data_IF_528408585277
#
_entry.id   IF_528408585277
#
_cell.length_a   1.000
_cell.length_b   1.000
_cell.length_c   1.000
_cell.angle_alpha   90.00
_cell.angle_beta   90.00
_cell.angle_gamma   90.00
#
_symmetry.space_group_name_H-M   'P 1'
#
loop_
_entity.id
_entity.type
_entity.pdbx_description
1 polymer ?
#
# COMPACT_ATOMS: atom_id res chain seq x y z
N UNK A 1 -19.81 60.23 -29.82
CA UNK A 1 -18.74 59.33 -30.07
C UNK A 1 -17.57 58.65 -28.97
N UNK A 2 -17.51 57.53 -29.86
CA UNK A 2 -16.53 56.17 -28.77
C UNK A 2 -15.70 56.35 -27.74
N UNK A 3 -15.88 56.20 -26.73
CA UNK A 3 -15.05 55.22 -25.51
C UNK A 3 -15.58 53.90 -25.00
N UNK A 4 -15.00 53.04 -26.13
CA UNK A 4 -15.34 51.24 -25.80
C UNK A 4 -14.01 51.05 -26.18
N UNK A 5 -13.46 50.40 -25.41
CA UNK A 5 -12.37 49.24 -25.28
C UNK A 5 -11.08 49.56 -24.12
N UNK A 6 -11.40 48.79 -23.41
CA UNK A 6 -9.62 47.91 -22.65
C UNK A 6 -9.90 47.31 -21.32
N UNK A 7 -11.01 46.46 -21.52
CA UNK A 7 -10.78 45.05 -20.07
C UNK A 7 -11.10 43.75 -20.31
N UNK A 8 -9.93 43.31 -21.17
CA UNK A 8 -9.93 41.56 -21.58
C UNK A 8 -8.17 41.52 -21.36
N UNK A 9 -7.90 41.41 -20.61
CA UNK A 9 -6.40 40.64 -20.98
C UNK A 9 -5.72 40.43 -19.04
N UNK A 10 -6.61 39.72 -17.90
CA UNK A 10 -6.24 39.73 -17.05
C UNK A 10 -6.76 38.41 -16.29
N UNK A 11 -7.07 37.05 -16.96
CA UNK A 11 -7.89 35.88 -16.32
C UNK A 11 -6.86 35.18 -16.52
N UNK A 12 -5.75 34.96 -17.27
CA UNK A 12 -5.12 33.77 -17.92
C UNK A 12 -3.63 33.74 -16.84
N UNK A 13 -3.11 34.36 -15.66
CA UNK A 13 -2.30 34.09 -15.16
C UNK A 13 -1.91 33.25 -13.71
N UNK A 14 -3.42 32.89 -13.84
CA UNK A 14 -4.24 31.92 -12.53
C UNK A 14 -4.13 30.86 -12.23
N UNK A 15 -4.37 29.97 -14.16
CA UNK A 15 -4.31 28.56 -14.17
C UNK A 15 -3.27 28.04 -14.33
N UNK A 16 -2.28 28.15 -13.99
CA UNK A 16 -0.71 27.58 -14.57
C UNK A 16 -0.18 27.33 -12.63
N UNK A 17 -0.57 28.30 -11.90
CA UNK A 17 0.13 28.49 -10.76
C UNK A 17 -0.72 27.65 -9.21
N UNK A 18 -2.21 26.96 -9.63
CA UNK A 18 -2.77 25.95 -9.31
C UNK A 18 -2.57 24.44 -9.80
N UNK A 19 -2.34 24.67 -11.35
CA UNK A 19 -2.47 23.27 -11.53
C UNK A 19 -0.52 22.86 -11.29
N UNK A 20 0.10 23.79 -11.00
CA UNK A 20 2.00 23.35 -10.31
C UNK A 20 1.57 23.07 -8.83
N UNK A 21 0.70 24.00 -8.33
CA UNK A 21 0.71 24.11 -6.48
C UNK A 21 0.08 22.31 -6.46
N UNK A 22 -0.95 21.72 -7.53
CA UNK A 22 -1.58 20.50 -6.89
C UNK A 22 -0.88 19.39 -7.64
N UNK A 23 0.10 19.62 -8.29
CA UNK A 23 1.23 18.29 -9.08
C UNK A 23 2.19 18.21 -7.74
N UNK A 24 2.50 19.32 -6.87
CA UNK A 24 3.70 19.00 -6.17
C UNK A 24 3.45 18.67 -4.97
N UNK A 25 2.07 18.29 -4.43
CA UNK A 25 1.36 18.36 -3.31
C UNK A 25 0.72 16.46 -3.54
N UNK A 26 0.46 16.50 -4.93
CA UNK A 26 0.50 14.73 -4.82
C UNK A 26 1.59 14.21 -5.06
N UNK A 27 2.64 14.86 -5.92
CA UNK A 27 3.99 13.99 -5.89
C UNK A 27 4.22 13.45 -4.21
N UNK A 28 4.20 14.99 -3.63
CA UNK A 28 4.83 14.64 -1.60
C UNK A 28 3.90 13.13 -1.47
N UNK A 29 2.25 13.40 -1.61
CA UNK A 29 1.84 12.49 -0.86
C UNK A 29 2.01 11.07 -1.66
N UNK A 30 2.52 10.76 -2.96
CA UNK A 30 2.62 9.78 -3.30
C UNK A 30 3.93 9.32 -2.42
N UNK A 31 4.99 10.22 -2.15
CA UNK A 31 6.14 9.92 -1.94
C UNK A 31 6.34 9.54 -0.60
N UNK A 32 5.11 10.04 0.37
CA UNK A 32 5.38 9.68 1.89
C UNK A 32 4.25 7.95 1.12
N UNK A 33 3.42 7.77 1.21
CA UNK A 33 2.87 6.85 0.80
C UNK A 33 3.32 5.59 0.40
N UNK A 34 4.11 5.68 -0.80
CA UNK A 34 5.52 4.76 -1.25
C UNK A 34 6.62 4.36 0.26
N UNK A 35 6.88 5.42 1.12
CA UNK A 35 7.91 4.99 2.43
C UNK A 35 6.45 4.17 3.34
N UNK A 36 5.41 4.71 3.53
CA UNK A 36 4.42 3.42 4.34
C UNK A 36 4.78 2.58 3.42
N UNK A 37 4.03 2.02 2.25
CA UNK A 37 4.29 0.55 1.88
C UNK A 37 5.47 -0.25 2.10
N UNK A 38 7.07 0.90 1.84
CA UNK A 38 7.95 0.06 2.26
C UNK A 38 8.00 -0.39 3.77
N UNK A 39 7.93 0.53 4.93
CA UNK A 39 8.34 0.86 6.24
C UNK A 39 7.45 -0.86 6.87
N UNK A 40 6.03 -0.90 6.02
CA UNK A 40 5.37 -2.21 6.46
C UNK A 40 6.18 -3.26 6.18
N UNK A 41 6.97 -3.53 4.97
CA UNK A 41 8.15 -4.44 4.66
C UNK A 41 9.32 -4.87 5.58
N UNK A 42 9.73 -3.47 6.21
CA UNK A 42 10.87 -3.47 6.83
C UNK A 42 10.42 -4.62 8.55
N UNK A 43 9.04 -4.39 8.83
CA UNK A 43 8.23 -4.49 10.15
C UNK A 43 8.18 -5.79 10.03
N UNK A 44 7.88 -6.55 8.70
CA UNK A 44 7.31 -7.46 8.29
C UNK A 44 8.61 -8.26 8.51
N UNK A 45 9.66 -8.28 7.94
CA UNK A 45 11.13 -8.82 7.87
C UNK A 45 11.76 -9.22 9.26
N UNK A 46 10.95 -8.17 9.91
CA UNK A 46 11.82 -8.12 11.22
C UNK A 46 10.89 -8.51 12.25
N UNK A 47 9.51 -9.36 11.63
CA UNK A 47 8.68 -10.52 12.35
C UNK A 47 7.70 -9.26 13.76
N UNK A 48 8.23 -7.52 13.66
CA UNK A 48 7.44 -6.99 14.68
C UNK A 48 6.03 -6.56 14.14
N UNK A 49 5.33 -7.61 14.54
CA UNK A 49 3.86 -7.66 13.98
C UNK A 49 3.28 -6.36 14.40
N UNK A 50 3.10 -5.65 15.58
CA UNK A 50 2.52 -4.43 15.98
C UNK A 50 3.13 -2.91 15.90
N UNK A 51 4.37 -3.28 15.28
CA UNK A 51 4.76 -1.94 14.62
C UNK A 51 3.95 -2.30 13.27
N UNK A 52 4.14 -3.02 12.32
CA UNK A 52 2.97 -3.50 11.14
C UNK A 52 1.90 -3.29 10.86
N UNK A 53 1.13 -3.65 12.02
CA UNK A 53 -0.12 -3.71 12.33
C UNK A 53 -0.45 -1.91 12.65
N UNK A 54 0.38 -1.44 13.51
CA UNK A 54 0.31 0.42 13.62
C UNK A 54 0.23 0.85 12.24
N UNK A 55 0.53 0.53 11.04
CA UNK A 55 0.77 1.03 9.49
C UNK A 55 -1.19 1.67 9.34
N UNK A 56 -1.71 0.24 9.78
CA UNK A 56 -3.19 0.60 9.36
C UNK A 56 -4.38 1.42 10.24
N UNK A 57 -5.16 1.63 9.88
CA UNK A 57 -6.34 2.15 10.30
C UNK A 57 -6.83 0.98 11.43
N UNK A 58 -7.64 1.62 12.31
CA UNK A 58 -8.22 0.45 13.47
C UNK A 58 -8.41 -0.45 12.99
N UNK A 59 -9.27 -0.52 11.75
CA UNK A 59 -10.08 -1.73 10.77
C UNK A 59 -10.04 -1.40 9.59
N UNK A 60 -8.87 -1.34 9.19
CA UNK A 60 -8.59 -2.04 7.56
C UNK A 60 -9.39 -2.50 7.07
N UNK A 61 -9.36 -2.57 5.50
CA UNK A 61 -9.90 -3.58 4.76
C UNK A 61 -8.70 -4.56 3.75
N UNK A 62 -9.23 -5.99 4.32
CA UNK A 62 -8.47 -6.85 3.60
C UNK A 62 -9.44 -7.54 2.84
N UNK A 63 -8.36 -8.03 1.79
CA UNK A 63 -8.34 -8.95 0.41
C UNK A 63 -7.33 -9.49 -0.49
N UNK A 64 -7.78 -11.19 0.02
CA UNK A 64 -7.02 -12.22 -0.52
C UNK A 64 -7.20 -13.23 -1.14
N UNK A 65 -6.64 -14.49 -2.01
CA UNK A 65 -7.02 -15.30 -2.48
C UNK A 65 -7.86 -16.42 -1.39
N UNK A 66 -7.20 -16.98 -0.34
CA UNK A 66 -7.40 -17.33 1.01
C UNK A 66 -8.63 -17.05 1.74
N UNK A 67 -8.83 -16.22 1.38
CA UNK A 67 -10.70 -15.84 1.39
C UNK A 67 -11.51 -15.98 0.89
N UNK A 68 -11.20 -16.01 -0.42
CA UNK A 68 -12.25 -16.61 -1.31
C UNK A 68 -11.89 -14.96 -2.19
N UNK A 69 -11.11 -14.04 -2.14
CA UNK A 69 -11.05 -12.52 -3.02
C UNK A 69 -12.07 -11.57 -2.37
N UNK A 70 -12.96 -12.36 -1.33
CA UNK A 70 -14.08 -11.35 -0.39
C UNK A 70 -13.55 -10.42 0.68
N UNK A 71 -13.42 -8.73 0.60
CA UNK A 71 -12.80 -7.91 1.52
C UNK A 71 -13.76 -8.09 2.89
N UNK A 72 -12.46 -8.26 3.42
CA UNK A 72 -13.05 -8.51 5.26
C UNK A 72 -12.33 -7.03 6.13
N UNK A 73 -12.73 -6.48 7.02
CA UNK A 73 -12.76 -5.89 7.69
C UNK A 73 -11.41 -6.89 9.19
N UNK A 74 -10.66 -6.02 9.08
CA UNK A 74 -9.26 -6.75 10.07
C UNK A 74 -9.27 -5.93 11.27
N UNK A 75 -9.17 -5.89 12.65
CA UNK A 75 -9.04 -5.44 13.50
C UNK A 75 -7.21 -5.60 13.49
N UNK A 76 -6.57 -4.63 14.20
CA UNK A 76 -4.70 -4.39 14.09
C UNK A 76 -4.90 -5.76 15.15
N UNK A 77 -5.62 -6.19 16.10
CA UNK A 77 -5.35 -7.16 17.18
C UNK A 77 -5.03 -8.33 16.04
N UNK A 78 -6.11 -8.55 15.45
CA UNK A 78 -6.80 -9.40 14.64
C UNK A 78 -5.67 -9.21 13.61
N UNK A 79 -4.91 -8.72 12.94
CA UNK A 79 -3.80 -9.16 12.02
C UNK A 79 -2.62 -9.33 12.44
N UNK A 80 -2.52 -8.99 14.20
CA UNK A 80 -0.93 -9.21 14.87
C UNK A 80 -1.18 -10.69 15.34
N UNK A 81 -2.41 -11.47 15.48
CA UNK A 81 -2.61 -12.63 15.98
C UNK A 81 -2.21 -13.61 14.18
N UNK A 82 -2.64 -13.14 13.41
CA UNK A 82 -2.95 -13.95 12.18
C UNK A 82 -1.53 -13.65 11.50
N UNK A 83 -0.74 -12.59 11.71
CA UNK A 83 0.71 -13.11 11.55
C UNK A 83 1.35 -13.42 12.12
N UNK A 84 1.21 -13.70 14.16
CA UNK A 84 2.01 -14.37 15.02
C UNK A 84 1.73 -15.99 14.36
N UNK A 85 0.70 -16.63 13.98
CA UNK A 85 0.05 -17.60 13.49
C UNK A 85 0.76 -17.94 12.08
N UNK A 86 0.78 -17.42 11.41
CA UNK A 86 1.94 -17.60 10.20
C UNK A 86 3.31 -17.69 10.64
N UNK A 87 3.92 -17.04 11.27
CA UNK A 87 5.25 -17.31 11.98
C UNK A 87 5.44 -18.57 12.16
N UNK A 88 4.59 -18.49 12.87
CA UNK A 88 4.47 -20.23 13.99
C UNK A 88 4.99 -21.07 13.01
N UNK A 89 4.03 -21.18 11.95
CA UNK A 89 4.13 -22.09 10.57
C UNK A 89 5.11 -22.20 9.78
N UNK A 90 5.57 -20.81 9.88
CA UNK A 90 6.57 -20.25 8.88
C UNK A 90 7.76 -19.65 9.70
N UNK A 91 8.53 -19.97 10.15
CA UNK A 91 9.55 -19.63 11.10
C UNK A 91 10.64 -18.11 10.80
N UNK A 92 10.98 -19.15 9.36
CA UNK A 92 12.01 -17.98 8.60
C UNK A 92 11.18 -17.05 7.26
N UNK A 93 9.75 -16.76 7.65
CA UNK A 93 9.08 -16.02 6.15
C UNK A 93 9.75 -14.50 6.21
N UNK A 94 10.06 -14.36 4.99
CA UNK A 94 10.82 -13.00 4.43
C UNK A 94 9.92 -12.68 3.10
N UNK A 95 9.83 -11.47 2.95
CA UNK A 95 9.06 -10.64 1.89
C UNK A 95 10.30 -9.39 0.96
N UNK A 96 10.71 -10.09 0.19
CA UNK A 96 11.76 -9.65 -0.94
C UNK A 96 10.81 -8.58 -2.34
N UNK A 97 10.68 -7.19 -1.78
CA UNK A 97 10.46 -6.28 -2.68
C UNK A 97 11.10 -6.00 -3.84
N UNK A 98 10.00 -6.39 -5.12
CA UNK A 98 11.15 -6.53 -6.17
C UNK A 98 10.52 -5.31 -7.10
N UNK A 99 9.18 -4.55 -6.92
CA UNK A 99 9.23 -3.11 -7.34
C UNK A 99 8.15 -2.54 -6.81
N UNK A 100 8.06 -1.09 -6.62
CA UNK A 100 7.25 -0.57 -5.98
C UNK A 100 6.30 0.92 -7.07
N UNK A 101 4.90 0.99 -7.34
CA UNK A 101 4.52 1.55 -8.19
C UNK A 101 3.64 2.67 -7.37
N UNK A 102 3.71 3.95 -7.12
CA UNK A 102 2.87 4.54 -6.73
C UNK A 102 1.39 5.14 -7.77
N UNK A 103 0.09 5.01 -7.15
CA UNK A 103 -1.00 5.43 -8.48
C UNK A 103 -2.08 6.23 -7.92
N UNK A 104 -1.68 6.68 -8.79
CA UNK A 104 -3.27 7.88 -8.50
C UNK A 104 -2.47 8.63 -7.01
N UNK A 105 -3.48 9.04 -6.23
CA UNK A 105 -3.05 9.99 -4.89
C UNK A 105 -2.96 9.11 -3.55
N UNK A 106 -3.53 7.66 -3.58
CA UNK A 106 -3.51 7.14 -2.56
C UNK A 106 -3.56 6.09 -2.75
N UNK A 107 -2.73 5.37 -3.93
CA UNK A 107 -2.49 4.21 -3.76
C UNK A 107 -0.99 3.79 -4.37
N UNK A 108 -0.46 2.61 -3.56
CA UNK A 108 0.72 2.08 -4.11
C UNK A 108 0.78 0.56 -4.15
N UNK A 109 1.33 0.38 -5.58
CA UNK A 109 0.99 -0.93 -5.81
C UNK A 109 2.05 -1.77 -5.53
N UNK A 110 2.82 -2.91 -4.66
CA UNK A 110 3.89 -3.47 -4.88
C UNK A 110 3.74 -4.74 -5.12
N UNK A 111 5.02 -5.15 -5.97
CA UNK A 111 5.28 -6.33 -6.28
C UNK A 111 6.63 -6.93 -5.48
N UNK A 112 6.35 -8.30 -4.69
CA UNK A 112 7.17 -9.11 -3.80
C UNK A 112 6.94 -10.47 -4.41
N UNK A 113 8.17 -11.04 -3.41
CA UNK A 113 8.13 -12.55 -3.09
C UNK A 113 8.35 -12.73 -1.99
N UNK A 114 7.32 -13.51 -1.18
CA UNK A 114 7.59 -14.06 -0.21
C UNK A 114 8.14 -15.66 -0.33
N UNK A 115 9.30 -15.83 0.98
CA UNK A 115 9.91 -16.81 0.96
C UNK A 115 10.16 -17.57 2.28
N UNK A 116 10.41 -18.80 2.11
CA UNK A 116 10.59 -19.18 3.31
C UNK A 116 10.49 -21.10 3.36
N UNK A 117 10.23 -21.43 4.51
CA UNK A 117 10.63 -23.04 4.98
C UNK A 117 9.26 -23.44 5.32
N UNK A 118 8.71 -24.76 4.35
CA UNK A 118 7.23 -25.37 4.80
C UNK A 118 6.93 -26.21 6.43
N UNK A 119 6.35 -26.71 6.90
CA UNK A 119 6.87 -27.72 8.10
C UNK A 119 7.73 -29.11 7.82
N UNK A 120 7.60 -29.21 6.06
CA UNK A 120 7.66 -30.34 5.51
C UNK A 120 9.23 -30.23 5.27
N UNK A 121 10.05 -29.49 5.38
CA UNK A 121 11.61 -28.45 5.15
C UNK A 121 11.49 -28.47 3.89
N UNK A 122 10.62 -28.24 2.77
CA UNK A 122 10.56 -27.65 1.69
C UNK A 122 10.22 -26.14 1.70
N UNK A 123 11.59 -25.31 0.89
CA UNK A 123 11.84 -24.16 0.60
C UNK A 123 10.42 -23.62 -0.30
N UNK A 124 9.87 -22.61 0.01
CA UNK A 124 8.76 -21.85 -1.46
C UNK A 124 9.73 -20.82 -1.37
N UNK A 125 8.32 -20.25 -2.68
CA UNK A 125 8.29 -18.88 -3.29
C UNK A 125 7.19 -18.58 -3.54
N UNK A 126 6.69 -17.50 -3.27
CA UNK A 126 5.23 -17.18 -3.65
C UNK A 126 5.16 -15.68 -4.55
N UNK A 127 5.19 -15.40 -5.43
CA UNK A 127 5.28 -14.24 -6.00
C UNK A 127 3.88 -13.51 -5.77
N UNK A 128 3.71 -12.33 -4.74
CA UNK A 128 2.63 -11.70 -4.71
C UNK A 128 2.21 -10.11 -5.56
N UNK A 129 1.28 -9.28 -5.65
CA UNK A 129 1.12 -8.39 -5.94
C UNK A 129 0.03 -7.95 -4.98
N UNK A 130 0.55 -6.58 -4.36
CA UNK A 130 -0.26 -6.09 -3.76
C UNK A 130 -0.60 -4.60 -3.82
N UNK A 131 -2.42 -4.38 -3.64
CA UNK A 131 -2.68 -2.68 -3.54
C UNK A 131 -2.98 -2.33 -2.64
N UNK A 132 -1.83 -1.12 -1.91
CA UNK A 132 -2.09 -0.77 -0.41
C UNK A 132 -3.17 0.81 -1.41
N UNK A 133 -3.68 0.76 -0.34
CA UNK A 133 -4.98 1.99 -0.69
C UNK A 133 -4.40 3.20 0.63
N UNK A 134 -3.57 4.24 0.69
CA UNK A 134 -3.33 5.07 2.24
C UNK A 134 -4.14 6.24 2.02
N UNK A 135 -4.24 6.51 2.92
CA UNK A 135 -5.45 7.54 3.51
C UNK A 135 -4.32 8.30 4.82
N UNK A 136 -4.33 9.62 4.48
CA UNK A 136 -3.64 10.07 6.36
C UNK A 136 -2.72 9.60 6.67
N UNK A 137 -1.99 9.27 5.85
CA UNK A 137 -0.99 8.24 6.76
C UNK A 137 -0.88 6.94 7.48
N UNK A 138 -2.26 6.44 6.81
CA UNK A 138 -2.52 4.86 7.39
C UNK A 138 -2.99 3.90 6.07
N UNK A 139 -2.43 3.15 5.79
CA UNK A 139 -3.10 2.40 5.10
C UNK A 139 -5.11 1.23 5.54
N UNK A 140 -5.97 1.86 4.98
CA UNK A 140 -7.17 1.55 5.13
C UNK A 140 -7.58 0.54 4.05
N UNK A 141 -6.88 0.19 3.25
CA UNK A 141 -6.88 -0.99 2.51
C UNK A 141 -5.65 -2.34 2.03
N UNK A 142 -5.50 -2.61 2.14
CA UNK A 142 -5.08 -3.84 1.57
C UNK A 142 -5.28 -5.30 0.87
N UNK A 143 -5.19 -5.64 -0.56
CA UNK A 143 -5.67 -6.51 -1.55
C UNK A 143 -4.64 -7.23 -2.36
N UNK A 144 -4.32 -8.08 -2.11
CA UNK A 144 -3.30 -8.90 -1.92
C UNK A 144 -3.77 -9.83 -3.38
N UNK A 145 -3.07 -10.38 -4.07
CA UNK A 145 -3.22 -11.03 -5.41
C UNK A 145 -2.14 -12.33 -5.44
N UNK A 146 -2.06 -13.59 -5.59
CA UNK A 146 -0.93 -14.50 -5.75
C UNK A 146 -1.75 -16.16 -5.83
N UNK A 147 -1.29 -16.57 -6.99
CA UNK A 147 -1.66 -18.08 -7.04
C UNK A 147 -1.88 -18.75 -5.79
N UNK A 148 -3.17 -19.35 -5.62
CA UNK A 148 -3.10 -20.29 -4.67
C UNK A 148 -3.45 -21.64 -4.91
N UNK A 149 -3.47 -22.02 -5.64
CA UNK A 149 -3.99 -23.14 -7.03
C UNK A 149 -2.96 -24.12 -6.25
N UNK A 150 -1.75 -23.94 -5.46
CA UNK A 150 -0.78 -24.94 -5.60
C UNK A 150 -1.10 -25.31 -4.02
N UNK A 151 -2.03 -25.02 -3.49
CA UNK A 151 -2.08 -25.47 -1.42
C UNK A 151 -2.87 -26.73 -1.49
#
# INVERSE_FOLDING_TARGET
>A
MKKIVLFLAMASLFSCKQSEEKMISTKETSSENEKIAKELFVHFNKHDWQKMANLYTENPEFKEPTSGMKPQLKSRAQIVKEYREMQSMFPDVQNSVVAVYPSGKNKVIVEFVSKGTNPDKTKFELPICTIFTIENGKITKDFSYFDNSQN
#
